data_IF_630926081683
#
_entry.id   IF_630926081683
#
_cell.length_a   1.000
_cell.length_b   1.000
_cell.length_c   1.000
_cell.angle_alpha   90.00
_cell.angle_beta   90.00
_cell.angle_gamma   90.00
#
_symmetry.space_group_name_H-M   'P 1'
#
loop_
_entity.id
_entity.type
_entity.pdbx_description
1 polymer ?
#
# COMPACT_ATOMS: atom_id res chain seq x y z
N UNK A 1 -5.93 -7.94 -1.16
CA UNK A 1 -4.83 -7.87 -1.36
C UNK A 1 -5.11 -9.14 -2.43
N UNK A 2 -4.35 -9.33 -3.58
CA UNK A 2 -4.39 -10.53 -4.65
C UNK A 2 -3.15 -11.17 -4.61
N UNK A 3 -1.78 -10.27 -5.29
CA UNK A 3 -0.80 -10.46 -4.91
C UNK A 3 0.11 -9.34 -4.95
N UNK A 4 1.27 -9.64 -4.60
CA UNK A 4 2.32 -9.01 -3.59
C UNK A 4 3.48 -9.52 -4.17
N UNK A 5 4.29 -8.09 -5.06
CA UNK A 5 5.92 -8.60 -5.11
C UNK A 5 6.97 -8.17 -3.81
N UNK A 6 8.28 -8.71 -3.99
CA UNK A 6 9.08 -8.17 -3.11
C UNK A 6 10.31 -7.85 -3.74
N UNK A 7 10.86 -6.50 -3.11
CA UNK A 7 11.93 -5.55 -3.74
C UNK A 7 13.11 -5.57 -2.97
N UNK A 8 14.06 -5.15 -3.09
CA UNK A 8 15.51 -5.02 -2.18
C UNK A 8 15.12 -4.09 -0.96
N UNK A 9 14.09 -3.19 -1.11
CA UNK A 9 13.74 -2.75 0.14
C UNK A 9 13.38 -3.00 1.13
N UNK A 10 12.30 -4.46 0.74
CA UNK A 10 11.63 -4.83 1.91
C UNK A 10 12.45 -6.23 2.28
N UNK A 11 13.67 -6.42 1.88
CA UNK A 11 14.62 -7.47 2.43
C UNK A 11 15.49 -6.57 2.90
N UNK A 12 15.96 -5.24 2.84
CA UNK A 12 16.59 -4.13 3.49
C UNK A 12 15.83 -3.58 5.00
N UNK A 13 14.77 -4.07 4.69
CA UNK A 13 14.03 -3.86 6.32
C UNK A 13 14.04 -5.34 6.97
N UNK A 14 13.42 -6.29 6.51
CA UNK A 14 13.66 -7.60 7.22
C UNK A 14 14.55 -7.79 7.78
N UNK A 15 15.94 -7.39 7.01
CA UNK A 15 17.22 -7.90 7.43
C UNK A 15 17.88 -6.30 9.10
N UNK A 16 17.19 -5.65 9.22
CA UNK A 16 16.98 -4.59 10.46
C UNK A 16 17.97 -3.89 9.87
N UNK A 17 18.67 -3.53 8.29
CA UNK A 17 19.76 -2.77 7.63
C UNK A 17 18.64 -1.13 7.34
N UNK A 18 17.34 -1.17 7.44
CA UNK A 18 16.59 -0.16 7.80
C UNK A 18 16.80 0.63 9.07
N UNK A 19 17.76 1.62 9.28
CA UNK A 19 17.68 2.16 10.45
C UNK A 19 16.28 2.73 11.04
N UNK A 20 15.35 3.29 9.53
CA UNK A 20 14.09 3.96 10.41
C UNK A 20 13.11 2.77 10.61
N UNK A 21 13.35 1.92 9.98
CA UNK A 21 12.16 0.51 10.59
C UNK A 21 11.92 0.48 11.81
N UNK A 22 11.16 0.56 12.59
CA UNK A 22 10.32 0.54 13.94
C UNK A 22 9.60 -1.25 13.87
N UNK A 23 9.84 -2.19 14.63
CA UNK A 23 8.89 -3.39 14.77
C UNK A 23 8.15 -3.42 15.85
N UNK A 24 7.26 -4.26 16.05
CA UNK A 24 6.36 -5.51 15.03
C UNK A 24 5.72 -4.26 13.52
N UNK A 25 6.26 -4.78 12.38
CA UNK A 25 6.33 -4.25 11.50
C UNK A 25 5.57 -4.83 9.79
N UNK A 26 4.35 -4.52 9.37
CA UNK A 26 4.05 -5.12 8.56
C UNK A 26 4.63 -4.78 6.99
N UNK A 27 5.46 -5.42 6.23
CA UNK A 27 6.44 -4.46 5.11
C UNK A 27 5.49 -4.57 3.86
N UNK A 28 6.49 -4.71 2.66
CA UNK A 28 5.51 -4.95 1.48
C UNK A 28 5.16 -3.27 0.85
N UNK A 29 5.44 -3.09 -0.20
CA UNK A 29 5.22 -1.82 -0.87
C UNK A 29 4.67 -1.86 -2.53
N UNK A 30 4.85 -3.28 -2.82
CA UNK A 30 4.12 -3.02 -4.43
C UNK A 30 2.88 -4.51 -4.39
N UNK A 31 2.08 -4.15 -4.32
CA UNK A 31 0.71 -5.11 -4.37
C UNK A 31 -0.50 -4.35 -5.16
N UNK A 32 -1.65 -5.23 -5.34
CA UNK A 32 -2.56 -4.60 -6.01
C UNK A 32 -3.92 -5.79 -5.08
N UNK A 33 -4.86 -4.82 -5.72
CA UNK A 33 -6.03 -5.51 -4.91
C UNK A 33 -7.67 -5.22 -5.37
N UNK A 34 -8.38 -5.51 -5.15
CA UNK A 34 -9.95 -5.01 -4.69
C UNK A 34 -10.42 -4.57 -3.46
N UNK A 35 -10.97 -3.52 -3.69
CA UNK A 35 -11.47 -2.40 -2.36
C UNK A 35 -12.93 -3.54 -2.20
N UNK A 36 -12.44 -3.93 -0.50
CA UNK A 36 -13.43 -4.80 -0.28
C UNK A 36 -14.46 -4.00 0.83
N UNK A 37 -14.19 -2.50 1.05
CA UNK A 37 -14.62 -1.42 1.72
C UNK A 37 -14.26 -0.57 2.05
N UNK A 38 -14.91 0.33 1.74
CA UNK A 38 -14.28 2.10 2.65
C UNK A 38 -14.58 2.58 3.56
N UNK A 39 -14.16 3.69 3.84
CA UNK A 39 -14.72 4.24 5.55
C UNK A 39 -15.55 5.69 4.78
N UNK A 40 -16.10 6.34 6.26
CA UNK A 40 -17.07 7.48 5.78
C UNK A 40 -16.06 8.71 5.08
N UNK A 41 -16.68 8.87 4.21
CA UNK A 41 -17.10 10.09 3.36
C UNK A 41 -15.95 9.70 2.10
N UNK A 42 -15.92 8.35 1.73
CA UNK A 42 -15.48 7.85 0.39
C UNK A 42 -16.89 7.55 -0.28
N UNK A 43 -16.86 7.48 -1.22
CA UNK A 43 -17.87 6.58 -2.05
C UNK A 43 -17.92 5.08 -1.90
N UNK A 44 -18.94 4.48 -1.86
CA UNK A 44 -19.47 3.40 -1.67
C UNK A 44 -19.24 2.59 -2.92
N UNK A 45 -19.71 3.07 -4.20
CA UNK A 45 -19.54 2.44 -5.50
C UNK A 45 -17.73 2.22 -5.85
N UNK A 46 -16.82 2.55 -5.06
CA UNK A 46 -15.86 2.05 -5.41
C UNK A 46 -15.87 0.46 -5.00
N UNK A 47 -15.91 -0.18 -3.98
CA UNK A 47 -16.05 -1.31 -3.45
C UNK A 47 -16.16 -1.57 -4.92
N UNK A 48 -15.08 -3.03 -5.30
CA UNK A 48 -14.82 -3.53 -6.18
C UNK A 48 -13.99 -3.05 -6.97
N UNK A 49 -13.69 -2.22 -7.15
CA UNK A 49 -12.33 -1.34 -8.05
C UNK A 49 -11.38 -2.46 -8.07
N UNK A 50 -10.41 -2.20 -8.91
CA UNK A 50 -9.26 -2.80 -8.46
C UNK A 50 -8.41 -1.91 -8.86
N UNK A 51 -7.17 -2.19 -7.60
CA UNK A 51 -6.52 -0.62 -7.14
C UNK A 51 -5.18 -1.30 -6.78
N UNK A 52 -4.00 -0.45 -7.55
CA UNK A 52 -2.50 -0.78 -6.65
C UNK A 52 -2.35 0.39 -5.94
N UNK A 53 -1.20 0.01 -4.84
CA UNK A 53 -1.01 0.77 -3.61
C UNK A 53 0.55 1.60 -4.29
N UNK A 54 0.17 2.65 -4.21
CA UNK A 54 1.25 3.89 -4.31
C UNK A 54 2.31 4.27 -2.99
N UNK A 55 2.95 3.90 -2.61
CA UNK A 55 4.11 4.71 -1.07
C UNK A 55 4.32 6.08 -1.63
N UNK A 56 4.09 6.72 -2.84
CA UNK A 56 4.82 8.13 -2.35
C UNK A 56 3.49 8.83 -2.84
N UNK A 57 3.69 9.52 -1.88
CA UNK A 57 1.97 10.70 -1.26
C UNK A 57 2.32 11.96 -1.89
N UNK A 58 2.33 12.54 -3.10
CA UNK A 58 2.51 13.90 -3.18
C UNK A 58 1.66 14.98 -2.52
N UNK A 59 1.40 15.70 -2.07
CA UNK A 59 0.81 16.98 -1.63
C UNK A 59 -0.18 17.28 -2.09
N UNK A 60 -0.41 17.26 -3.34
CA UNK A 60 -1.57 17.36 -4.31
C UNK A 60 -2.91 16.62 -4.18
N UNK A 61 -3.79 17.27 -4.38
CA UNK A 61 -5.53 16.21 -4.10
C UNK A 61 -5.30 15.69 -5.29
N UNK A 62 -5.19 14.65 -5.24
CA UNK A 62 -6.03 13.43 -5.56
C UNK A 62 -5.92 12.19 -5.17
N UNK A 63 -7.26 11.37 -4.39
CA UNK A 63 -7.20 10.03 -4.37
C UNK A 63 -7.01 9.52 -5.91
N UNK A 64 -5.90 8.21 -5.49
CA UNK A 64 -6.00 7.48 -6.89
C UNK A 64 -4.81 6.02 -6.09
N UNK A 65 -6.15 5.05 -5.79
CA UNK A 65 -5.97 3.94 -5.76
C UNK A 65 -5.98 3.79 -7.70
N UNK A 66 -4.35 3.19 -8.53
CA UNK A 66 -4.80 2.59 -9.83
C UNK A 66 -5.45 1.32 -9.80
#
# INVERSE_FOLDING_TARGET
>A
MKLAGICGSDSHIYRGHNPFAKYPRVIGHEFFGVIDAVGEGVESARVGERVAVDPVVSCGIAIRAL
#
